data_IF_109537543886
#
_entry.id   IF_109537543886
#
_cell.length_a   1.000
_cell.length_b   1.000
_cell.length_c   1.000
_cell.angle_alpha   90.00
_cell.angle_beta   90.00
_cell.angle_gamma   90.00
#
_symmetry.space_group_name_H-M   'P 1'
#
loop_
_entity.id
_entity.type
_entity.pdbx_description
1 polymer ?
#
# COMPACT_ATOMS: atom_id res chain seq x y z
N UNK A 1 -29.02 -38.28 8.34
CA UNK A 1 -27.58 -38.46 7.71
C UNK A 1 -27.24 -37.28 6.94
N UNK A 2 -26.30 -37.09 6.79
CA UNK A 2 -25.82 -35.83 5.93
C UNK A 2 -24.67 -36.70 5.18
N UNK A 3 -24.89 -36.80 3.82
CA UNK A 3 -23.85 -37.68 3.44
C UNK A 3 -22.88 -37.53 3.11
N UNK A 4 -21.29 -38.48 3.56
CA UNK A 4 -19.91 -38.16 3.79
C UNK A 4 -19.59 -36.83 2.38
N UNK A 5 -20.10 -37.46 1.12
CA UNK A 5 -20.25 -36.36 -0.07
C UNK A 5 -20.58 -34.98 0.02
N UNK A 6 -21.52 -34.73 0.89
CA UNK A 6 -22.21 -33.79 1.50
C UNK A 6 -21.51 -32.58 2.19
N UNK A 7 -20.86 -33.55 3.68
CA UNK A 7 -19.82 -32.54 3.97
C UNK A 7 -18.53 -32.20 3.61
N UNK A 8 -17.68 -32.94 2.73
CA UNK A 8 -17.10 -32.86 1.41
C UNK A 8 -17.05 -31.35 0.72
N UNK A 9 -18.28 -31.32 -0.36
CA UNK A 9 -18.96 -30.02 -0.27
C UNK A 9 -18.97 -28.66 0.09
N UNK A 10 -19.75 -29.28 1.17
CA UNK A 10 -20.06 -28.11 2.56
C UNK A 10 -18.17 -27.20 2.75
N UNK A 11 -17.79 -28.08 2.68
CA UNK A 11 -15.98 -27.77 3.26
C UNK A 11 -15.14 -27.31 2.45
N UNK A 12 -15.21 -27.84 1.06
CA UNK A 12 -15.04 -27.24 -0.16
C UNK A 12 -15.33 -25.93 -0.74
N UNK A 13 -16.67 -25.84 -0.35
CA UNK A 13 -17.39 -24.47 -0.93
C UNK A 13 -16.83 -23.55 0.15
N UNK A 14 -17.17 -23.67 1.48
CA UNK A 14 -16.76 -22.36 2.67
C UNK A 14 -15.35 -22.39 2.68
N UNK A 15 -14.29 -23.40 1.95
CA UNK A 15 -12.80 -22.73 1.79
C UNK A 15 -12.42 -21.95 0.70
N UNK A 16 -13.49 -22.65 -1.19
CA UNK A 16 -13.42 -21.39 -1.99
C UNK A 16 -13.74 -20.47 -1.56
N UNK A 17 -14.50 -19.93 -0.75
CA UNK A 17 -15.33 -18.65 -0.59
C UNK A 17 -14.84 -17.89 0.68
N UNK A 18 -14.28 -18.64 1.74
CA UNK A 18 -13.66 -17.80 2.72
C UNK A 18 -12.08 -17.58 2.44
N UNK A 19 -11.49 -18.65 2.14
CA UNK A 19 -9.87 -18.27 1.26
C UNK A 19 -9.61 -17.97 -0.15
N UNK A 20 -10.24 -19.00 -0.65
CA UNK A 20 -9.70 -18.62 -2.15
C UNK A 20 -9.78 -17.30 -3.37
N UNK A 21 -11.36 -16.64 -2.98
CA UNK A 21 -12.02 -15.63 -3.06
C UNK A 21 -11.56 -14.25 -2.19
N UNK A 22 -11.26 -14.25 -0.89
CA UNK A 22 -10.45 -13.03 -1.04
C UNK A 22 -9.07 -13.45 -1.35
N UNK A 23 -8.42 -13.97 -1.43
CA UNK A 23 -6.79 -14.25 -2.13
C UNK A 23 -6.72 -14.23 -3.25
N UNK A 24 -7.76 -14.09 -4.02
CA UNK A 24 -7.72 -14.18 -6.03
C UNK A 24 -8.11 -13.03 -6.45
N UNK A 25 -9.33 -12.21 -5.42
CA UNK A 25 -9.15 -10.78 -5.48
C UNK A 25 -8.16 -9.74 -4.95
N UNK A 26 -7.77 -9.89 -4.33
CA UNK A 26 -6.39 -9.13 -3.66
C UNK A 26 -5.43 -9.50 -4.17
N UNK A 27 -4.92 -10.78 -4.91
CA UNK A 27 -4.17 -10.61 -5.91
C UNK A 27 -4.42 -9.98 -7.24
N UNK A 28 -5.35 -9.98 -7.61
CA UNK A 28 -6.05 -9.58 -8.62
C UNK A 28 -5.71 -8.11 -8.85
N UNK A 29 -6.44 -7.64 -7.56
CA UNK A 29 -6.01 -5.76 -6.94
C UNK A 29 -4.79 -5.18 -7.32
N UNK A 30 -4.00 -6.10 -6.41
CA UNK A 30 -2.37 -5.69 -6.24
C UNK A 30 -1.74 -5.83 -7.33
N UNK A 31 -2.03 -6.80 -8.29
CA UNK A 31 -1.84 -6.77 -10.07
C UNK A 31 -2.16 -6.06 -10.76
N UNK A 32 -3.76 -5.19 -10.73
CA UNK A 32 -3.97 -4.01 -11.43
C UNK A 32 -3.18 -2.78 -11.12
N UNK A 33 -3.11 -2.34 -9.86
CA UNK A 33 -2.79 -1.50 -8.68
C UNK A 33 -1.44 -1.09 -9.70
N UNK A 34 -0.23 -2.34 -9.65
CA UNK A 34 0.80 -2.44 -9.65
C UNK A 34 1.35 -1.57 -11.43
N UNK A 35 0.55 -2.51 -12.05
CA UNK A 35 0.27 -2.43 -13.62
C UNK A 35 -0.03 -1.01 -13.69
N UNK A 36 -0.67 -0.59 -13.35
CA UNK A 36 -0.99 1.30 -13.19
C UNK A 36 -0.22 1.59 -13.02
N UNK A 37 0.47 1.48 -11.79
CA UNK A 37 1.62 2.63 -11.51
C UNK A 37 2.75 2.68 -12.41
N UNK A 38 3.07 1.21 -12.59
CA UNK A 38 3.91 1.00 -13.86
C UNK A 38 3.54 1.89 -15.14
N UNK A 39 2.40 1.94 -15.70
CA UNK A 39 2.18 2.31 -16.51
C UNK A 39 1.99 4.15 -16.88
N UNK A 40 1.38 4.42 -15.51
CA UNK A 40 1.44 5.85 -15.16
C UNK A 40 3.02 6.30 -14.73
N UNK A 41 4.07 5.77 -14.44
CA UNK A 41 5.48 6.07 -14.15
C UNK A 41 5.88 6.08 -15.79
N UNK A 42 5.29 5.38 -16.69
CA UNK A 42 6.43 5.82 -17.94
C UNK A 42 5.76 6.97 -18.71
N UNK A 43 4.39 7.44 -18.99
CA UNK A 43 3.85 9.01 -19.02
C UNK A 43 3.99 9.90 -18.46
N UNK A 44 4.40 9.86 -16.44
CA UNK A 44 4.61 11.03 -16.39
C UNK A 44 5.81 11.87 -15.79
N UNK A 45 5.98 12.58 -17.03
CA UNK A 45 7.36 13.32 -16.36
C UNK A 45 7.62 14.34 -15.43
N UNK A 46 8.71 14.34 -14.51
CA UNK A 46 9.02 15.32 -13.36
C UNK A 46 8.15 16.26 -12.68
N UNK A 47 6.79 16.17 -12.36
CA UNK A 47 5.95 16.94 -11.80
C UNK A 47 5.23 16.37 -11.28
N UNK A 48 4.81 15.08 -11.01
CA UNK A 48 3.92 14.28 -9.79
C UNK A 48 4.64 13.68 -8.69
N UNK A 49 5.93 13.67 -8.57
CA UNK A 49 6.66 13.06 -7.81
C UNK A 49 6.06 12.75 -6.20
N UNK A 50 5.29 14.07 -5.38
CA UNK A 50 4.53 13.48 -4.39
C UNK A 50 3.47 12.41 -4.19
N UNK A 51 2.59 12.57 -5.36
CA UNK A 51 1.24 12.04 -5.25
C UNK A 51 1.88 10.28 -5.66
N UNK A 52 2.59 9.91 -5.83
CA UNK A 52 3.32 8.64 -6.45
C UNK A 52 4.02 8.27 -5.12
N UNK A 53 4.32 8.73 -3.78
CA UNK A 53 4.80 8.21 -3.13
C UNK A 53 3.61 7.58 -1.81
N UNK A 54 2.80 8.28 -2.14
CA UNK A 54 1.26 7.88 -0.89
C UNK A 54 0.83 6.46 -1.96
N UNK A 55 0.63 6.64 -3.63
CA UNK A 55 0.32 5.01 -3.65
C UNK A 55 1.22 4.31 -4.18
N UNK A 56 2.60 4.81 -3.96
CA UNK A 56 3.25 3.41 -3.85
C UNK A 56 3.39 3.11 -2.12
N UNK A 57 3.08 3.85 -1.50
CA UNK A 57 3.01 3.21 0.14
C UNK A 57 1.98 2.21 0.75
N UNK A 58 0.43 2.87 -0.16
CA UNK A 58 -0.48 2.11 -0.11
C UNK A 58 -0.26 0.64 -1.11
N UNK A 59 0.17 0.69 -2.06
CA UNK A 59 0.51 -0.85 -2.65
C UNK A 59 1.28 -1.68 -2.13
N UNK A 60 2.68 -0.84 -1.11
CA UNK A 60 3.16 -1.73 -0.45
C UNK A 60 3.16 -2.49 0.72
N UNK A 61 1.67 -1.45 1.43
CA UNK A 61 1.16 -2.29 2.61
C UNK A 61 0.20 -3.04 2.05
N UNK A 62 -0.70 -2.90 1.44
CA UNK A 62 -1.33 -4.10 0.21
C UNK A 62 -0.76 -5.30 0.09
N UNK A 63 0.36 -5.48 -0.42
CA UNK A 63 1.56 -6.42 -0.87
C UNK A 63 2.08 -7.24 0.79
N UNK A 64 1.89 -5.86 1.44
CA UNK A 64 2.75 -6.77 2.86
C UNK A 64 1.91 -7.74 3.46
N UNK A 65 0.38 -6.94 3.27
CA UNK A 65 -0.67 -7.46 3.97
C UNK A 65 -1.16 -9.39 3.38
N UNK A 66 -0.88 -8.71 1.68
CA UNK A 66 -1.20 -10.27 1.15
C UNK A 66 -0.44 -11.59 1.23
N UNK A 67 1.02 -11.35 1.67
CA UNK A 67 2.16 -11.55 1.49
C UNK A 67 1.76 -12.39 3.14
N UNK A 68 1.53 -11.46 3.90
CA UNK A 68 1.08 -11.96 5.44
C UNK A 68 0.35 -12.92 5.44
N UNK A 69 -1.11 -13.03 4.68
CA UNK A 69 -2.68 -13.19 4.40
C UNK A 69 -1.59 -14.51 4.66
N UNK A 70 -1.26 -14.90 3.02
CA UNK A 70 -0.47 -16.35 2.43
C UNK A 70 -0.14 -17.09 3.52
N UNK A 71 1.04 -16.37 3.88
CA UNK A 71 2.00 -16.98 4.95
C UNK A 71 1.41 -17.76 6.10
N UNK A 72 0.74 -16.69 6.53
CA UNK A 72 -1.10 -17.55 7.95
C UNK A 72 -1.78 -18.51 7.72
N UNK A 73 -2.34 -18.41 6.54
CA UNK A 73 -3.35 -19.33 5.38
C UNK A 73 -2.91 -20.48 5.40
N UNK A 74 -1.76 -20.57 4.62
CA UNK A 74 -1.40 -21.78 4.28
C UNK A 74 -1.37 -22.98 4.83
N UNK A 75 -0.29 -23.04 6.34
CA UNK A 75 -0.50 -24.35 7.00
C UNK A 75 -2.09 -24.14 7.83
N UNK A 76 -2.70 -23.39 7.67
CA UNK A 76 -4.32 -24.11 7.83
C UNK A 76 -4.79 -25.06 6.84
N UNK A 77 -4.59 -24.12 5.65
CA UNK A 77 -5.48 -24.98 4.65
C UNK A 77 -4.92 -26.27 4.42
N UNK A 78 -3.17 -26.33 4.43
CA UNK A 78 -2.87 -27.75 3.92
C UNK A 78 -3.62 -28.79 5.19
N UNK A 79 -3.44 -28.44 6.65
CA UNK A 79 -3.91 -29.23 7.64
C UNK A 79 -5.55 -30.18 7.31
N UNK A 80 -6.25 -28.65 7.01
CA UNK A 80 -7.24 -28.54 6.38
C UNK A 80 -7.94 -29.79 5.63
N UNK A 81 -6.88 -29.86 4.21
CA UNK A 81 -7.15 -30.16 3.15
C UNK A 81 -6.72 -31.86 3.59
N UNK A 82 -5.45 -31.82 4.12
CA UNK A 82 -5.34 -33.07 4.70
C UNK A 82 -6.07 -34.01 5.65
N UNK A 83 -6.92 -33.24 6.77
CA UNK A 83 -7.83 -34.09 7.23
C UNK A 83 -9.14 -34.56 6.45
N UNK A 84 -9.59 -33.72 5.21
CA UNK A 84 -10.46 -33.56 4.59
C UNK A 84 -10.15 -35.08 3.78
N UNK A 85 -9.49 -35.15 3.16
CA UNK A 85 -9.08 -36.44 2.76
C UNK A 85 -8.74 -38.03 3.25
N UNK A 86 -7.84 -37.28 4.23
CA UNK A 86 -7.79 -38.69 5.09
C UNK A 86 -8.47 -39.27 6.34
N UNK A 87 -9.86 -38.39 6.46
CA UNK A 87 -10.81 -38.89 6.85
C UNK A 87 -11.75 -39.53 5.81
N UNK A 88 -12.00 -39.35 4.83
CA UNK A 88 -13.02 -39.82 3.82
C UNK A 88 -12.58 -40.40 2.96
N UNK A 89 -11.07 -41.10 2.98
CA UNK A 89 -10.28 -42.21 2.48
C UNK A 89 -10.12 -43.09 3.93
N UNK A 90 -10.66 -44.38 3.43
CA UNK A 90 -10.97 -45.12 4.49
C UNK A 90 -9.19 -46.14 4.51
N UNK A 91 -8.48 -45.40 5.25
CA UNK A 91 -7.35 -46.21 5.80
C UNK A 91 -8.15 -46.97 7.07
N UNK A 92 -7.60 -47.87 6.81
CA UNK A 92 -7.87 -48.87 8.06
C UNK A 92 -7.64 -48.36 9.63
N UNK A 93 -8.58 -48.38 10.59
CA UNK A 93 -8.11 -48.08 11.58
C UNK A 93 -7.30 -47.07 12.86
N UNK A 94 -7.73 -46.08 11.96
CA UNK A 94 -6.94 -44.94 12.44
C UNK A 94 -7.59 -44.87 14.22
N UNK A 95 -6.58 -44.96 15.05
CA UNK A 95 -6.67 -45.05 16.78
C UNK A 95 -7.57 -43.49 17.04
N UNK A 96 -8.35 -43.62 17.91
CA UNK A 96 -9.12 -42.56 18.65
C UNK A 96 -8.04 -41.39 19.38
N UNK A 97 -6.90 -41.84 19.80
CA UNK A 97 -5.63 -41.05 20.00
C UNK A 97 -5.33 -39.95 18.93
N UNK A 98 -5.16 -40.26 17.53
CA UNK A 98 -4.67 -40.13 16.15
C UNK A 98 -5.49 -38.89 15.71
N UNK A 99 -6.90 -39.35 15.83
CA UNK A 99 -7.78 -38.40 15.31
C UNK A 99 -8.12 -37.16 16.09
N UNK A 100 -7.72 -37.41 17.64
CA UNK A 100 -7.82 -36.14 18.70
C UNK A 100 -6.51 -35.58 18.59
N UNK A 101 -5.10 -35.70 17.96
CA UNK A 101 -3.70 -34.81 18.05
C UNK A 101 -4.17 -34.24 16.46
N UNK A 102 -4.69 -35.15 15.19
CA UNK A 102 -4.88 -34.10 14.58
C UNK A 102 -6.11 -33.16 14.72
N UNK A 103 -7.30 -33.14 15.45
CA UNK A 103 -7.98 -32.14 15.26
C UNK A 103 -7.17 -30.92 16.41
N UNK A 104 -6.73 -31.07 17.14
CA UNK A 104 -5.51 -30.28 18.30
C UNK A 104 -4.95 -29.96 17.38
N UNK A 105 -4.53 -30.29 16.76
CA UNK A 105 -3.43 -29.78 15.55
C UNK A 105 -3.71 -28.22 14.58
N UNK A 106 -5.19 -28.84 14.06
CA UNK A 106 -6.46 -27.95 13.61
C UNK A 106 -6.29 -26.74 14.24
N UNK A 107 -6.92 -26.46 15.48
CA UNK A 107 -7.40 -26.20 16.15
C UNK A 107 -6.20 -24.93 16.89
N UNK A 108 -5.64 -25.64 17.45
CA UNK A 108 -3.61 -24.85 17.46
C UNK A 108 -3.63 -24.13 16.21
N UNK A 109 -3.26 -24.61 15.08
CA UNK A 109 -2.47 -24.09 13.66
C UNK A 109 -3.42 -22.53 13.64
N UNK A 110 -4.80 -22.98 13.27
CA UNK A 110 -6.00 -22.07 12.76
C UNK A 110 -6.08 -21.20 14.36
N UNK A 111 -6.18 -21.06 15.20
CA UNK A 111 -6.40 -20.02 16.02
C UNK A 111 -4.87 -19.33 16.30
N UNK A 112 -3.97 -19.98 16.03
CA UNK A 112 -2.76 -19.21 16.41
C UNK A 112 -2.06 -18.42 15.36
N UNK A 113 -2.65 -19.24 14.27
CA UNK A 113 -2.53 -18.96 12.39
C UNK A 113 -3.05 -16.85 12.12
N UNK A 114 -4.14 -17.12 13.24
CA UNK A 114 -5.73 -16.08 13.24
C UNK A 114 -4.74 -14.76 14.26
N UNK A 115 -3.93 -15.26 15.74
CA UNK A 115 -3.39 -14.40 16.60
C UNK A 115 -2.45 -14.16 15.73
N UNK A 116 -1.70 -14.48 14.86
CA UNK A 116 -0.40 -14.01 14.44
C UNK A 116 -0.88 -12.83 13.21
N UNK A 117 -1.55 -13.31 12.65
CA UNK A 117 -2.44 -12.29 11.51
C UNK A 117 -2.47 -10.76 12.04
N UNK A 118 -3.66 -11.14 12.92
CA UNK A 118 -4.01 -9.89 13.31
C UNK A 118 -2.53 -8.89 14.43
N UNK A 119 -2.41 -9.84 14.93
CA UNK A 119 -0.81 -9.11 16.07
C UNK A 119 0.08 -8.52 14.55
N UNK A 120 0.47 -9.37 13.13
CA UNK A 120 1.69 -9.37 12.13
C UNK A 120 1.01 -8.32 11.37
N UNK A 121 -0.29 -7.92 11.25
CA UNK A 121 -0.58 -6.84 9.99
C UNK A 121 -0.76 -5.40 10.88
N UNK A 122 -0.47 -5.17 12.57
CA UNK A 122 0.12 -4.26 12.79
C UNK A 122 1.51 -3.60 12.66
N UNK A 123 2.13 -4.74 12.41
CA UNK A 123 3.49 -4.50 12.39
C UNK A 123 3.72 -4.34 10.85
N UNK A 124 3.27 -4.80 9.94
CA UNK A 124 2.94 -4.81 8.64
C UNK A 124 2.71 -3.06 8.53
N UNK A 125 1.58 -2.66 8.98
CA UNK A 125 1.15 -0.95 8.44
C UNK A 125 2.57 -0.28 9.22
N UNK A 126 2.62 -0.79 10.40
CA UNK A 126 4.34 0.14 11.06
C UNK A 126 5.23 0.35 9.85
N UNK A 127 5.81 -1.18 9.60
CA UNK A 127 6.56 -1.04 8.63
C UNK A 127 6.68 -0.37 7.56
N UNK A 128 5.27 -0.23 6.40
CA UNK A 128 5.21 -0.46 5.46
C UNK A 128 4.92 1.38 5.19
N UNK A 129 4.35 1.91 5.89
CA UNK A 129 3.69 3.50 6.60
C UNK A 129 4.68 4.05 6.72
N UNK A 130 5.55 4.94 6.25
CA UNK A 130 6.67 5.71 7.33
C UNK A 130 5.19 7.09 7.65
N UNK A 131 4.29 7.32 7.06
CA UNK A 131 3.46 8.34 8.13
C UNK A 131 3.26 8.16 9.08
N UNK A 132 2.39 6.61 9.08
CA UNK A 132 1.87 6.06 10.45
C UNK A 132 3.23 5.97 10.86
N UNK A 133 4.12 5.85 10.71
CA UNK A 133 5.15 5.63 12.26
C UNK A 133 5.60 6.88 12.35
N UNK A 134 5.48 8.29 11.95
CA UNK A 134 5.78 9.44 12.38
C UNK A 134 4.42 9.56 13.63
N UNK A 135 3.26 9.39 13.42
CA UNK A 135 1.72 9.85 14.13
C UNK A 135 2.11 9.06 15.42
N UNK A 136 2.42 7.55 15.17
CA UNK A 136 2.61 6.75 16.48
C UNK A 136 3.65 6.87 17.30
N UNK A 137 4.62 7.31 16.63
CA UNK A 137 5.75 8.02 17.71
C UNK A 137 5.52 9.27 18.04
N UNK A 138 4.75 10.65 17.03
CA UNK A 138 4.22 11.52 17.93
C UNK A 138 3.62 11.64 19.17
N UNK A 139 2.51 9.90 19.09
CA UNK A 139 2.16 9.56 20.38
C UNK A 139 2.30 8.53 21.69
N UNK A 140 3.77 8.40 21.08
CA UNK A 140 4.55 7.34 22.26
C UNK A 140 5.35 8.72 22.75
N UNK A 141 6.09 9.24 21.88
CA UNK A 141 6.90 10.41 22.79
C UNK A 141 6.57 11.44 22.68
N UNK A 142 5.90 12.01 23.84
CA UNK A 142 5.66 13.77 24.11
C UNK A 142 6.49 13.97 23.14
N UNK A 143 5.43 15.31 22.73
CA UNK A 143 5.98 16.43 21.32
C UNK A 143 6.63 17.20 22.13
N UNK A 144 7.17 17.56 23.35
CA UNK A 144 8.10 18.58 24.20
C UNK A 144 9.16 19.12 23.16
N UNK A 145 9.74 18.37 21.66
CA UNK A 145 10.60 19.00 21.26
C UNK A 145 10.31 19.62 19.56
N UNK A 146 9.10 19.63 19.37
CA UNK A 146 9.27 19.43 18.06
C UNK A 146 8.11 20.87 17.71
N UNK A 147 7.76 21.71 18.80
CA UNK A 147 6.97 23.14 18.37
C UNK A 147 8.10 24.49 18.27
N UNK A 148 9.22 24.05 18.34
CA UNK A 148 10.34 24.81 17.92
C UNK A 148 10.35 25.60 16.61
N UNK A 149 10.54 23.93 15.74
CA UNK A 149 10.70 24.23 14.60
C UNK A 149 9.87 25.08 13.42
N UNK A 150 8.64 24.44 13.85
CA UNK A 150 7.48 24.92 13.31
C UNK A 150 7.02 26.68 13.54
N UNK A 151 7.08 26.61 14.77
CA UNK A 151 6.86 28.43 14.74
C UNK A 151 7.65 29.32 14.62
N UNK A 152 8.92 28.54 14.37
CA UNK A 152 9.79 29.28 13.71
C UNK A 152 9.85 29.94 11.87
N UNK A 153 9.40 28.60 11.46
CA UNK A 153 9.15 28.93 9.86
C UNK A 153 8.02 29.41 9.46
N UNK A 154 6.86 29.83 10.59
CA UNK A 154 5.47 30.69 10.32
C UNK A 154 6.06 31.92 10.60
N UNK A 155 6.91 32.32 11.40
CA UNK A 155 7.53 33.97 12.48
C UNK A 155 8.53 34.69 10.93
N UNK A 156 9.28 33.64 10.04
CA UNK A 156 9.72 34.00 9.53
C UNK A 156 8.83 34.06 7.99
N UNK A 157 8.05 33.50 7.47
CA UNK A 157 7.16 33.42 6.34
C UNK A 157 6.29 34.93 6.56
N UNK A 158 5.56 35.08 8.06
CA UNK A 158 5.14 36.12 8.82
C UNK A 158 6.17 37.16 8.25
N UNK A 159 7.13 37.74 8.91
CA UNK A 159 8.10 38.81 8.63
C UNK A 159 8.64 38.57 7.11
N UNK A 160 8.63 37.74 5.71
CA UNK A 160 9.03 37.96 4.86
C UNK A 160 8.04 38.71 4.07
N UNK A 161 6.96 38.23 4.57
CA UNK A 161 5.75 39.00 3.82
C UNK A 161 4.89 40.50 4.52
N UNK A 162 5.96 41.07 5.41
CA UNK A 162 5.34 42.22 5.90
C UNK A 162 6.81 43.14 5.67
N UNK A 163 7.51 42.54 4.77
CA UNK A 163 8.88 43.57 4.69
C UNK A 163 9.25 44.17 3.61
N UNK A 164 8.36 43.00 2.09
CA UNK A 164 8.65 43.45 0.68
C UNK A 164 7.30 43.38 -0.18
N UNK A 165 6.13 44.28 0.50
CA UNK A 165 4.99 45.07 -0.89
C UNK A 165 5.83 45.20 -2.00
N UNK A 166 7.11 46.07 -1.72
CA UNK A 166 7.70 47.09 -2.57
C UNK A 166 8.70 46.44 -3.60
N UNK A 167 9.10 45.30 -3.28
CA UNK A 167 10.09 44.23 -4.46
C UNK A 167 9.47 43.25 -5.11
N UNK A 168 8.33 43.20 -5.07
CA UNK A 168 6.94 42.33 -6.06
C UNK A 168 7.06 43.22 -7.32
N UNK A 169 6.55 44.58 -7.26
CA UNK A 169 6.37 45.29 -8.44
C UNK A 169 7.85 45.47 -8.95
N UNK A 170 8.75 45.76 -8.94
CA UNK A 170 10.15 45.89 -9.32
C UNK A 170 10.42 44.52 -10.20
N UNK A 171 9.54 43.59 -10.04
CA UNK A 171 10.16 41.91 -10.56
C UNK A 171 9.63 41.68 -11.87
N UNK A 172 8.18 42.42 -11.37
CA UNK A 172 7.09 42.34 -12.73
C UNK A 172 7.43 43.21 -14.02
N UNK A 173 8.20 44.42 -13.58
CA UNK A 173 8.69 45.41 -14.53
C UNK A 173 9.61 44.89 -15.17
N UNK A 174 10.70 44.10 -14.75
CA UNK A 174 11.93 43.61 -15.61
C UNK A 174 11.73 42.67 -16.51
N UNK A 175 10.76 41.27 -16.11
CA UNK A 175 10.34 40.32 -16.82
C UNK A 175 9.14 40.58 -17.88
N UNK A 176 8.81 42.10 -18.11
CA UNK A 176 7.93 42.41 -18.94
C UNK A 176 8.78 43.06 -20.42
N UNK A 177 10.01 44.24 -19.57
CA UNK A 177 11.06 44.08 -20.29
C UNK A 177 11.80 43.22 -21.21
N UNK A 178 12.19 42.36 -20.97
CA UNK A 178 12.84 40.82 -21.34
C UNK A 178 11.91 40.41 -22.07
N UNK A 179 10.96 40.15 -22.47
CA UNK A 179 9.81 39.73 -23.14
C UNK A 179 9.56 40.41 -24.43
N UNK A 180 9.91 41.98 -24.22
CA UNK A 180 9.44 42.77 -25.28
C UNK A 180 10.79 42.74 -26.39
N UNK A 181 12.29 42.76 -25.60
CA UNK A 181 13.42 42.78 -26.11
C UNK A 181 13.20 40.92 -27.35
N UNK A 182 13.39 40.03 -26.66
CA UNK A 182 13.33 39.12 -27.60
C UNK A 182 12.10 38.61 -28.28
N UNK A 183 10.90 39.26 -28.16
CA UNK A 183 9.97 39.49 -29.16
C UNK A 183 10.41 40.82 -30.99
N UNK A 184 11.04 41.65 -30.44
CA UNK A 184 11.63 42.33 -31.49
C UNK A 184 13.07 41.97 -32.07
N UNK A 185 13.60 41.19 -31.34
CA UNK A 185 14.97 40.23 -32.33
C UNK A 185 14.06 39.26 -33.07
N UNK A 186 13.20 38.58 -32.41
CA UNK A 186 12.33 37.13 -33.39
C UNK A 186 11.79 37.81 -34.66
N UNK A 187 11.60 39.11 -33.98
CA UNK A 187 10.57 39.49 -35.95
C UNK A 187 11.84 40.13 -36.79
N UNK A 188 12.83 40.74 -36.89
CA UNK A 188 14.20 41.15 -37.42
C UNK A 188 14.73 39.87 -38.13
N UNK A 189 14.63 38.44 -37.53
CA UNK A 189 15.29 37.70 -38.06
C UNK A 189 14.31 36.60 -38.57
N UNK A 190 13.28 36.99 -38.62
CA UNK A 190 11.88 36.12 -39.58
C UNK A 190 11.92 37.11 -40.78
N UNK A 191 12.35 37.97 -41.09
CA UNK A 191 12.08 38.77 -42.39
C UNK A 191 13.14 38.35 -43.23
N UNK A 192 14.34 37.58 -43.13
CA UNK A 192 15.61 36.84 -44.30
C UNK A 192 15.10 35.75 -44.69
N UNK A 193 13.84 35.04 -44.76
CA UNK A 193 13.59 34.14 -45.45
C UNK A 193 13.00 33.79 -46.28
N UNK A 194 13.07 35.25 -47.96
CA UNK A 194 12.57 35.24 -48.57
C UNK A 194 12.90 35.84 -49.47
N UNK A 195 14.19 35.26 -50.28
CA UNK A 195 15.08 35.70 -52.09
C UNK A 195 16.02 34.77 -51.85
N UNK A 196 15.46 33.26 -52.26
CA UNK A 196 16.61 32.40 -53.25
C UNK A 196 15.70 31.67 -53.90
#
# INVERSE_FOLDING_TARGET
>A
VSSATGRIIDTTVLFLFNFGTPALLMSTLSGMIIWRLKQNAKRIGRQKVHVRKRDLQLSTMLIGQVVLYITTALPFVSNFVYLTVTQYVPSSSKSSYRIAAESLAITTTGSFGTFIFNALTFYVYTLTAPSFRRELFALIVPRRWTNHSQATEQFQLSQTNRVHPFLRDAKSINSQVELKKLSEILYIFGSRKGKC
#
